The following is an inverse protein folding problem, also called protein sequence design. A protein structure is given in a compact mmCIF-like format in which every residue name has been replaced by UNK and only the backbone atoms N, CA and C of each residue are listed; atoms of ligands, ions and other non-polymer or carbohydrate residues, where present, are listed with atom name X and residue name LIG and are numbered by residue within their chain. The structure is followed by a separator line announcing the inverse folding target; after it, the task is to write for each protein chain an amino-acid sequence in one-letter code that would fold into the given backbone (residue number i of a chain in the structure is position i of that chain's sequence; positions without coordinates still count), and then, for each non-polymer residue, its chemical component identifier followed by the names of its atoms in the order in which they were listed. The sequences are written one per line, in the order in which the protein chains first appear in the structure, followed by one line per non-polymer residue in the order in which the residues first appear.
data_IF_760612534836
#
_entry.id   IF_760612534836
#
_cell.length_a   1.000
_cell.length_b   1.000
_cell.length_c   1.000
_cell.angle_alpha   90.00
_cell.angle_beta   90.00
_cell.angle_gamma   90.00
#
_symmetry.space_group_name_H-M   'P 1'
#
loop_
_entity.id
_entity.type
_entity.pdbx_description
1 polymer ?
#
# COMPACT_ATOMS: atom_id res chain seq x y z
N UNK A 1 6.52 -16.10 -29.14
CA UNK A 1 6.66 -15.51 -27.62
C UNK A 1 4.79 -15.66 -27.28
N UNK A 2 4.89 -15.77 -26.47
CA UNK A 2 3.40 -15.52 -25.32
C UNK A 2 3.57 -14.53 -24.22
N UNK A 3 2.90 -13.67 -24.42
CA UNK A 3 2.83 -12.41 -23.47
C UNK A 3 2.10 -13.41 -22.36
N UNK A 4 2.57 -12.49 -20.84
CA UNK A 4 2.33 -12.67 -20.09
C UNK A 4 2.32 -11.46 -19.37
N UNK A 5 1.11 -9.94 -19.58
CA UNK A 5 0.73 -8.98 -18.67
C UNK A 5 0.54 -9.71 -17.63
N UNK A 6 1.23 -9.33 -16.14
CA UNK A 6 1.55 -9.19 -15.20
C UNK A 6 0.02 -8.46 -14.76
N UNK A 7 -1.04 -9.41 -14.09
CA UNK A 7 -1.79 -8.35 -13.56
C UNK A 7 -1.42 -6.90 -12.28
N UNK A 8 -1.20 -6.12 -13.17
CA UNK A 8 -1.04 -4.64 -12.06
C UNK A 8 -2.21 -5.04 -10.90
N UNK A 9 -2.01 -4.90 -9.86
CA UNK A 9 -2.29 -5.20 -8.67
C UNK A 9 -2.68 -4.26 -7.62
N UNK A 10 -3.88 -3.22 -8.73
CA UNK A 10 -4.51 -2.26 -8.11
C UNK A 10 -5.32 -2.65 -6.86
N UNK A 11 -4.39 -2.49 -5.34
CA UNK A 11 -5.04 -2.18 -4.28
C UNK A 11 -6.63 -1.30 -4.39
N UNK A 12 -7.64 -1.83 -3.80
CA UNK A 12 -8.77 -1.13 -3.69
C UNK A 12 -9.25 -1.05 -2.35
N UNK A 13 -9.79 0.73 -2.02
CA UNK A 13 -9.78 0.78 -0.76
C UNK A 13 -11.38 0.17 -0.43
N UNK A 14 -11.58 -0.35 0.63
CA UNK A 14 -12.44 -1.11 1.05
C UNK A 14 -13.69 -0.25 1.53
N UNK A 15 -13.13 0.74 2.16
CA UNK A 15 -14.01 1.96 2.68
C UNK A 15 -14.67 3.28 1.33
N UNK A 16 -13.74 3.43 0.57
CA UNK A 16 -13.93 4.82 -0.58
C UNK A 16 -13.91 4.31 -1.52
N UNK A 17 -13.77 2.96 -2.09
CA UNK A 17 -13.65 2.20 -3.54
C UNK A 17 -13.12 2.75 -4.64
N UNK A 18 -11.69 3.71 -4.11
CA UNK A 18 -10.57 4.09 -4.55
C UNK A 18 -9.69 3.47 -5.11
N UNK A 19 -8.80 3.79 -5.74
CA UNK A 19 -7.57 3.11 -6.14
C UNK A 19 -6.63 3.43 -5.01
N UNK A 20 -5.53 2.67 -4.12
CA UNK A 20 -4.69 3.31 -3.40
C UNK A 20 -3.54 3.28 -4.19
N UNK A 21 -2.73 4.45 -3.60
CA UNK A 21 -1.50 4.88 -4.47
C UNK A 21 -0.27 4.89 -3.31
N UNK A 22 0.73 4.26 -4.11
CA UNK A 22 1.45 3.96 -3.39
C UNK A 22 1.84 4.87 -3.21
N UNK A 23 2.54 5.58 -1.55
CA UNK A 23 2.53 6.69 -0.72
C UNK A 23 3.81 6.04 0.43
N UNK A 24 4.89 7.35 0.56
CA UNK A 24 5.82 6.95 1.26
C UNK A 24 5.16 7.15 3.31
N UNK A 25 5.08 6.48 3.98
CA UNK A 25 4.39 6.54 5.58
C UNK A 25 5.70 5.67 6.12
N UNK A 26 5.67 6.86 7.20
CA UNK A 26 6.66 6.23 8.35
C UNK A 26 6.23 5.52 9.21
N UNK A 27 6.61 4.19 9.02
CA UNK A 27 6.49 2.76 10.21
C UNK A 27 7.51 3.24 11.54
N UNK A 28 6.61 3.17 12.47
CA UNK A 28 7.59 3.71 13.74
C UNK A 28 6.97 1.91 14.44
N UNK A 29 8.13 0.99 14.34
CA UNK A 29 8.63 -0.02 15.15
C UNK A 29 9.36 -0.23 16.48
N UNK A 30 9.18 -0.56 17.70
CA UNK A 30 10.58 -0.68 18.62
C UNK A 30 11.65 0.53 18.72
N UNK A 31 10.73 2.01 18.94
CA UNK A 31 12.04 2.82 18.43
C UNK A 31 12.79 3.50 17.37
N UNK A 32 12.73 2.61 16.33
CA UNK A 32 12.61 2.88 14.85
C UNK A 32 12.11 2.95 13.95
N UNK A 33 12.09 5.01 13.31
CA UNK A 33 11.21 5.31 12.50
C UNK A 33 11.60 5.00 11.45
N UNK A 34 11.48 4.38 10.26
CA UNK A 34 12.05 4.06 8.86
C UNK A 34 10.60 4.47 7.34
N UNK A 35 10.90 5.37 7.05
CA UNK A 35 10.14 5.42 5.75
C UNK A 35 9.78 4.53 5.18
N UNK A 36 8.85 3.44 4.70
CA UNK A 36 8.32 3.07 3.97
C UNK A 36 7.21 3.14 2.70
N UNK A 37 7.37 2.38 1.25
CA UNK A 37 6.23 3.05 0.17
C UNK A 37 5.23 1.91 0.45
N UNK A 38 4.03 2.19 1.35
CA UNK A 38 2.71 1.63 1.39
C UNK A 38 1.97 2.10 0.78
N UNK A 39 0.87 1.31 0.35
CA UNK A 39 -0.51 1.83 -0.43
C UNK A 39 -1.60 2.50 0.64
N UNK A 40 -1.42 3.64 0.18
CA UNK A 40 -2.02 4.97 1.05
C UNK A 40 -3.36 5.27 0.79
N UNK A 41 -4.52 5.21 0.87
CA UNK A 41 -5.77 5.74 0.66
C UNK A 41 -5.78 7.14 0.59
N UNK A 42 -5.82 7.92 -0.65
CA UNK A 42 -6.00 9.47 -0.43
C UNK A 42 -7.46 10.10 0.38
N UNK A 43 -8.72 8.87 0.43
CA UNK A 43 -9.29 9.90 1.14
C UNK A 43 -9.63 9.72 2.50
N UNK A 44 -9.52 7.93 2.96
CA UNK A 44 -9.61 8.25 3.90
C UNK A 44 -8.54 7.67 4.74
N UNK A 45 -7.15 7.78 4.61
CA UNK A 45 -5.61 7.86 5.30
C UNK A 45 -5.55 6.16 5.45
N UNK A 46 -6.25 5.54 4.62
CA UNK A 46 -6.08 3.71 5.24
C UNK A 46 -4.92 3.45 4.44
N UNK A 47 -4.02 3.02 5.50
CA UNK A 47 -2.71 2.56 4.96
C UNK A 47 -2.98 0.96 4.71
N UNK A 48 -2.28 -0.01 4.11
CA UNK A 48 -2.55 -1.17 3.41
C UNK A 48 -1.08 -1.78 3.99
N UNK A 49 -0.88 -2.34 5.16
CA UNK A 49 0.14 -2.90 5.42
C UNK A 49 0.23 -4.42 5.08
N UNK A 50 0.81 -4.45 4.55
CA UNK A 50 1.24 -6.78 4.24
C UNK A 50 1.51 -6.81 5.59
N UNK A 51 1.32 -8.48 5.49
CA UNK A 51 1.34 -9.44 6.68
C UNK A 51 2.76 -9.75 7.00
N UNK A 52 3.91 -9.57 6.09
CA UNK A 52 5.55 -9.46 5.78
C UNK A 52 5.74 -8.13 6.46
N UNK A 53 5.07 -7.30 6.82
CA UNK A 53 6.05 -5.95 7.41
C UNK A 53 5.36 -6.21 8.83
N UNK A 54 4.20 -6.67 9.21
CA UNK A 54 3.29 -6.97 10.57
C UNK A 54 3.70 -8.16 11.93
#
# INVERSE_FOLDING_TARGET
MSGENSPEKSIICAKCNVPLTLGKVTLSYLDNSFPVELYKCPQCSLVFIPEELA
#
